data_IF_140377274936
#
_entry.id   IF_140377274936
#
_cell.length_a   1.000
_cell.length_b   1.000
_cell.length_c   1.000
_cell.angle_alpha   90.00
_cell.angle_beta   90.00
_cell.angle_gamma   90.00
#
_symmetry.space_group_name_H-M   'P 1'
#
loop_
_entity.id
_entity.type
_entity.pdbx_description
1 polymer ?
#
# COMPACT_ATOMS: atom_id res chain seq x y z
N UNK A 1 -0.53 -35.97 8.65
CA UNK A 1 -0.13 -34.40 9.29
C UNK A 1 -0.91 -33.29 9.59
N UNK A 2 -2.25 -33.44 8.70
CA UNK A 2 -3.49 -32.34 9.17
C UNK A 2 -4.31 -32.74 10.22
N UNK A 3 -3.81 -33.54 11.14
CA UNK A 3 -5.10 -34.17 11.90
C UNK A 3 -5.67 -33.38 13.00
N UNK A 4 -5.28 -32.15 13.82
CA UNK A 4 -5.99 -31.47 14.85
C UNK A 4 -7.30 -30.52 14.37
N UNK A 5 -7.55 -30.69 12.71
CA UNK A 5 -8.86 -29.87 12.62
C UNK A 5 -9.88 -31.32 11.78
N UNK A 6 -9.07 -32.76 12.18
CA UNK A 6 -9.92 -33.65 10.84
C UNK A 6 -11.53 -33.67 11.15
N UNK A 7 -11.85 -33.54 12.36
CA UNK A 7 -13.09 -33.90 12.61
C UNK A 7 -13.84 -32.62 12.26
N UNK A 8 -13.31 -31.23 12.02
CA UNK A 8 -13.95 -29.91 11.77
C UNK A 8 -13.64 -29.86 9.93
N UNK A 9 -13.52 -30.81 9.56
CA UNK A 9 -13.31 -30.37 7.74
C UNK A 9 -14.60 -30.65 7.02
N UNK A 10 -15.29 -31.57 7.54
CA UNK A 10 -16.80 -32.17 6.77
C UNK A 10 -17.17 -30.74 7.08
N UNK A 11 -18.54 -30.63 6.31
CA UNK A 11 -19.34 -29.39 6.03
C UNK A 11 -20.50 -29.61 6.89
N UNK A 12 -20.29 -29.26 8.23
CA UNK A 12 -20.93 -29.46 9.45
C UNK A 12 -21.54 -27.66 9.50
N UNK A 13 -22.80 -27.49 10.20
CA UNK A 13 -22.78 -26.49 10.26
C UNK A 13 -21.98 -25.50 11.61
N UNK A 14 -21.44 -26.23 12.24
CA UNK A 14 -20.56 -25.96 13.17
C UNK A 14 -19.13 -25.55 12.46
N UNK A 15 -18.62 -26.39 11.32
CA UNK A 15 -17.29 -26.05 10.53
C UNK A 15 -17.47 -25.04 10.10
N UNK A 16 -19.11 -24.97 9.37
CA UNK A 16 -18.99 -23.71 8.58
C UNK A 16 -19.08 -22.27 9.50
N UNK A 17 -19.50 -22.34 10.46
CA UNK A 17 -19.52 -21.31 11.81
C UNK A 17 -17.93 -20.62 11.75
N UNK A 18 -17.41 -22.04 12.75
CA UNK A 18 -15.67 -21.98 12.93
C UNK A 18 -14.83 -21.16 11.53
N UNK A 19 -15.24 -21.56 9.81
CA UNK A 19 -14.74 -21.28 9.23
C UNK A 19 -14.87 -19.86 9.29
N UNK A 20 -15.88 -19.34 9.01
CA UNK A 20 -16.48 -17.97 8.43
C UNK A 20 -16.05 -17.08 9.96
N UNK A 21 -15.90 -17.63 11.04
CA UNK A 21 -15.21 -16.95 12.14
C UNK A 21 -13.94 -16.38 12.09
N UNK A 22 -13.25 -17.83 11.92
CA UNK A 22 -11.98 -17.69 10.93
C UNK A 22 -11.21 -16.76 10.56
N UNK A 23 -12.26 -16.57 9.31
CA UNK A 23 -11.93 -15.87 7.99
C UNK A 23 -12.37 -14.27 8.58
N UNK A 24 -13.37 -14.03 9.43
CA UNK A 24 -13.60 -13.02 10.19
C UNK A 24 -12.22 -12.23 10.69
N UNK A 25 -11.78 -12.97 11.53
CA UNK A 25 -10.68 -13.01 12.61
C UNK A 25 -9.43 -12.60 11.88
N UNK A 26 -8.87 -13.63 10.89
CA UNK A 26 -7.65 -13.24 9.97
C UNK A 26 -7.69 -12.16 8.86
N UNK A 27 -8.94 -11.75 8.60
CA UNK A 27 -8.71 -10.46 7.46
C UNK A 27 -9.00 -9.32 8.40
N UNK A 28 -9.89 -9.46 9.64
CA UNK A 28 -9.80 -8.45 10.39
C UNK A 28 -8.13 -8.11 10.76
N UNK A 29 -7.23 -8.88 11.37
CA UNK A 29 -6.52 -9.13 12.12
C UNK A 29 -5.61 -8.33 10.83
N UNK A 30 -5.38 -8.64 9.41
CA UNK A 30 -4.61 -7.67 8.82
C UNK A 30 -5.20 -6.69 8.43
N UNK A 31 -6.38 -6.05 8.29
CA UNK A 31 -6.96 -5.24 7.97
C UNK A 31 -6.98 -4.08 9.16
N UNK A 32 -6.57 -4.41 10.19
CA UNK A 32 -6.45 -3.32 11.48
C UNK A 32 -4.95 -3.28 11.50
N UNK A 33 -4.08 -3.71 11.07
CA UNK A 33 -3.28 -3.40 10.92
C UNK A 33 -2.97 -2.14 9.63
N UNK A 34 -3.47 -2.57 8.59
CA UNK A 34 -3.95 -1.01 7.38
C UNK A 34 -4.67 -0.08 8.27
N UNK A 35 -5.40 0.08 8.85
CA UNK A 35 -6.04 1.05 9.52
C UNK A 35 -5.24 2.04 10.40
N UNK A 36 -4.65 1.66 11.29
CA UNK A 36 -3.55 1.90 12.20
C UNK A 36 -2.53 2.31 11.03
N UNK A 37 -2.03 1.94 10.22
CA UNK A 37 -1.34 2.67 9.39
C UNK A 37 -1.75 3.75 7.93
N UNK A 38 -3.30 4.24 8.21
CA UNK A 38 -3.55 4.81 7.29
C UNK A 38 -3.68 4.38 6.11
N UNK A 39 -3.99 3.46 5.65
CA UNK A 39 -3.89 2.64 4.20
C UNK A 39 -5.22 3.08 3.73
N UNK A 40 -5.06 3.03 2.34
CA UNK A 40 -6.75 3.06 1.96
C UNK A 40 -7.75 2.11 2.04
N UNK A 41 -7.28 0.47 2.02
CA UNK A 41 -7.99 -0.42 2.10
C UNK A 41 -7.90 -0.86 3.94
N UNK A 42 -8.72 -0.77 4.53
CA UNK A 42 -8.91 -1.09 5.96
C UNK A 42 -9.38 -2.45 6.73
N UNK A 43 -9.56 -2.22 8.18
CA UNK A 43 -10.34 -3.54 8.77
C UNK A 43 -11.12 -4.17 8.22
N UNK A 44 -12.88 -3.13 7.80
CA UNK A 44 -13.69 -3.84 6.66
C UNK A 44 -13.94 -4.09 5.83
N UNK A 45 -12.71 -3.79 4.88
CA UNK A 45 -12.24 -3.92 3.01
C UNK A 45 -11.80 -5.68 3.31
N UNK A 46 -10.64 -5.97 4.50
CA UNK A 46 -9.84 -6.96 4.24
C UNK A 46 -11.13 -8.10 5.13
N UNK A 47 -11.94 -7.76 5.68
CA UNK A 47 -12.87 -8.56 6.74
C UNK A 47 -14.04 -9.22 5.40
N UNK A 48 -14.51 -8.32 4.64
CA UNK A 48 -15.56 -8.34 3.92
C UNK A 48 -14.98 -9.40 2.54
N UNK A 49 -13.74 -9.18 1.93
CA UNK A 49 -13.09 -9.84 1.21
C UNK A 49 -12.76 -11.50 1.36
N UNK A 50 -12.30 -11.60 2.87
CA UNK A 50 -11.64 -12.36 3.67
C UNK A 50 -12.76 -13.77 3.56
N UNK A 51 -13.77 -13.06 4.23
CA UNK A 51 -15.61 -13.76 4.64
C UNK A 51 -16.14 -13.91 3.23
N UNK A 52 -15.89 -13.11 2.07
CA UNK A 52 -16.48 -13.52 1.07
C UNK A 52 -15.75 -14.79 0.26
N UNK A 53 -14.48 -14.62 0.33
CA UNK A 53 -13.73 -15.48 -0.27
C UNK A 53 -13.71 -16.97 0.38
N UNK A 54 -13.85 -17.01 1.38
CA UNK A 54 -14.34 -18.29 2.34
C UNK A 54 -16.14 -18.74 2.05
N UNK A 55 -16.88 -17.85 1.85
CA UNK A 55 -18.12 -18.05 1.50
C UNK A 55 -18.14 -18.92 -0.14
N UNK A 56 -16.96 -18.25 -1.10
CA UNK A 56 -17.39 -18.60 -2.17
C UNK A 56 -16.72 -20.66 -2.14
N UNK A 57 -15.54 -20.31 -1.62
CA UNK A 57 -15.53 -22.00 -1.55
C UNK A 57 -16.24 -22.76 -0.26
N UNK A 58 -17.05 -22.61 0.62
CA UNK A 58 -18.09 -23.28 1.25
C UNK A 58 -19.04 -23.63 0.25
N UNK A 59 -19.42 -22.55 -0.51
CA UNK A 59 -20.41 -22.77 -1.79
C UNK A 59 -20.28 -23.78 -2.60
N UNK A 60 -18.98 -23.81 -3.33
CA UNK A 60 -18.35 -25.06 -3.88
C UNK A 60 -18.49 -26.44 -3.59
N UNK A 61 -17.86 -26.32 -2.35
CA UNK A 61 -18.22 -27.64 -1.59
C UNK A 61 -19.73 -28.17 -1.43
N UNK A 62 -20.50 -27.29 -0.77
CA UNK A 62 -21.64 -27.31 -0.93
C UNK A 62 -22.71 -28.23 -2.09
N UNK A 63 -22.36 -26.92 -3.79
CA UNK A 63 -22.44 -27.92 -4.61
C UNK A 63 -22.13 -29.09 -5.00
N UNK A 64 -21.05 -28.95 -4.98
CA UNK A 64 -20.32 -31.01 -4.78
C UNK A 64 -20.80 -32.03 -4.63
N UNK A 65 -20.99 -31.84 -3.26
CA UNK A 65 -21.15 -32.98 -2.46
C UNK A 65 -22.11 -33.01 -1.74
N UNK A 66 -23.43 -32.08 -1.51
CA UNK A 66 -24.65 -32.20 -1.46
C UNK A 66 -25.46 -32.15 -2.36
N UNK A 67 -25.35 -31.01 -3.48
CA UNK A 67 -26.25 -31.38 -4.58
C UNK A 67 -25.37 -32.34 -5.75
N UNK A 68 -24.47 -33.24 -5.12
CA UNK A 68 -24.29 -34.22 -6.35
C UNK A 68 -24.06 -33.53 -7.52
N UNK A 69 -23.73 -32.16 -7.78
CA UNK A 69 -22.84 -31.74 -8.97
C UNK A 69 -21.73 -31.87 -9.22
N UNK A 70 -21.48 -32.72 -10.52
CA UNK A 70 -20.59 -32.70 -11.31
C UNK A 70 -19.62 -31.51 -11.52
N UNK A 71 -18.96 -30.06 -10.89
CA UNK A 71 -18.41 -29.25 -11.49
C UNK A 71 -17.10 -29.63 -10.74
N UNK A 72 -16.04 -28.39 -11.28
CA UNK A 72 -14.82 -28.37 -10.93
C UNK A 72 -15.13 -27.26 -9.13
N UNK A 73 -14.48 -28.02 -8.20
CA UNK A 73 -14.47 -26.87 -6.80
C UNK A 73 -13.46 -25.67 -6.88
N UNK A 74 -12.72 -25.88 -7.82
CA UNK A 74 -11.55 -24.58 -7.63
C UNK A 74 -12.41 -23.94 -9.19
N UNK A 75 -13.32 -23.68 -9.52
CA UNK A 75 -14.04 -23.03 -10.29
C UNK A 75 -14.22 -21.64 -9.82
N UNK A 76 -15.06 -21.31 -8.96
CA UNK A 76 -15.99 -20.66 -8.67
C UNK A 76 -14.40 -19.90 -7.57
N UNK A 77 -13.47 -20.48 -6.88
CA UNK A 77 -12.37 -20.16 -5.92
C UNK A 77 -11.20 -19.17 -7.20
N UNK A 78 -11.33 -19.65 -8.27
CA UNK A 78 -10.30 -19.14 -9.12
C UNK A 78 -10.82 -17.67 -9.72
N UNK A 79 -12.50 -17.55 -10.08
CA UNK A 79 -12.46 -16.66 -10.31
C UNK A 79 -12.73 -15.67 -9.00
N UNK A 80 -12.92 -15.38 -7.77
CA UNK A 80 -12.42 -15.04 -6.86
C UNK A 80 -11.00 -14.30 -6.65
N UNK A 81 -10.03 -15.22 -7.54
CA UNK A 81 -8.32 -14.61 -7.62
C UNK A 81 -8.17 -13.73 -8.69
N UNK A 82 -8.98 -13.68 -9.77
CA UNK A 82 -8.76 -12.85 -10.54
C UNK A 82 -9.49 -11.44 -10.19
N UNK A 83 -11.21 -11.76 -9.83
CA UNK A 83 -11.98 -10.90 -9.58
C UNK A 83 -11.24 -10.16 -8.09
N UNK A 84 -10.44 -10.28 -6.96
CA UNK A 84 -10.01 -8.99 -6.13
C UNK A 84 -8.96 -8.74 -6.86
N UNK A 85 -8.27 -9.09 -8.19
CA UNK A 85 -7.36 -8.18 -9.22
C UNK A 85 -8.22 -7.13 -9.65
N UNK A 86 -9.59 -6.89 -9.61
CA UNK A 86 -10.20 -5.72 -10.18
C UNK A 86 -10.25 -4.76 -8.65
N UNK A 87 -10.44 -5.39 -7.81
CA UNK A 87 -10.02 -4.41 -6.66
C UNK A 87 -9.26 -3.61 -6.17
N UNK A 88 -8.19 -5.07 -6.51
CA UNK A 88 -6.59 -4.50 -5.87
C UNK A 88 -6.38 -3.01 -7.19
N UNK A 89 -6.66 -3.59 -8.28
CA UNK A 89 -6.44 -2.31 -9.89
C UNK A 89 -6.71 -1.00 -9.29
N UNK A 90 -7.93 -1.20 -8.83
CA UNK A 90 -8.56 0.14 -8.01
C UNK A 90 -8.20 0.98 -7.04
N UNK A 91 -7.23 0.34 -6.15
CA UNK A 91 -6.49 0.89 -4.99
C UNK A 91 -5.20 1.60 -5.26
N UNK A 92 -4.99 1.15 -6.81
CA UNK A 92 -3.44 1.65 -7.31
C UNK A 92 -3.93 3.01 -8.22
N UNK A 93 -3.04 4.13 -7.63
CA UNK A 93 -2.92 5.20 -8.38
C UNK A 93 -1.52 5.76 -8.85
N UNK A 94 -1.79 6.90 -9.55
CA UNK A 94 -0.55 7.22 -10.35
C UNK A 94 -0.63 8.66 -9.77
N UNK A 95 -0.02 9.17 -8.63
CA UNK A 95 0.09 10.57 -8.74
C UNK A 95 0.82 11.49 -9.67
N UNK A 96 0.52 12.75 -9.20
CA UNK A 96 1.18 14.03 -10.26
C UNK A 96 2.29 14.03 -10.53
N UNK A 97 3.16 13.58 -9.67
CA UNK A 97 4.56 13.48 -10.20
C UNK A 97 4.92 11.40 -10.01
N UNK A 98 4.08 10.88 -10.90
CA UNK A 98 4.21 9.35 -11.16
C UNK A 98 4.86 8.55 -10.69
N UNK A 99 3.95 8.89 -9.14
CA UNK A 99 4.79 7.56 -8.54
C UNK A 99 3.80 6.89 -8.36
N UNK A 100 3.45 6.01 -8.50
CA UNK A 100 2.49 4.45 -8.37
C UNK A 100 2.32 4.06 -6.89
N UNK A 101 1.39 4.29 -6.19
CA UNK A 101 0.40 4.12 -4.71
C UNK A 101 -0.42 3.31 -5.21
N UNK A 102 -0.38 2.36 -3.77
CA UNK A 102 -1.33 1.31 -3.53
C UNK A 102 -1.03 -0.17 -3.76
N UNK A 103 0.38 -0.13 -4.46
CA UNK A 103 0.49 -1.53 -5.02
C UNK A 103 0.39 -2.82 -3.70
N UNK A 104 1.25 -2.40 -2.44
CA UNK A 104 1.17 -3.01 -1.26
C UNK A 104 -0.45 -3.35 -0.53
N UNK A 105 -1.19 -2.35 -0.59
CA UNK A 105 -2.55 -2.87 -0.46
C UNK A 105 -3.13 -3.51 -1.53
N UNK A 106 -3.13 -3.78 -3.32
CA UNK A 106 -3.47 -4.34 -3.70
C UNK A 106 -3.07 -5.80 -3.22
N UNK A 107 -1.75 -5.99 -3.03
CA UNK A 107 -0.90 -7.14 -2.77
C UNK A 107 -2.09 -7.52 -1.56
N UNK A 108 -2.18 -6.67 -0.36
CA UNK A 108 -2.94 -7.43 0.82
C UNK A 108 -3.92 -7.90 0.57
N UNK A 109 -5.01 -7.21 -0.48
CA UNK A 109 -6.24 -7.62 -0.60
C UNK A 109 -6.58 -9.03 -1.22
N UNK A 110 -5.36 -9.41 -2.14
CA UNK A 110 -5.29 -10.78 -2.59
C UNK A 110 -4.94 -11.47 -2.08
N UNK A 111 -4.12 -11.24 -0.85
CA UNK A 111 -3.35 -12.23 0.66
C UNK A 111 -4.97 -12.68 0.95
N UNK A 112 -5.58 -11.42 1.49
CA UNK A 112 -6.77 -11.58 2.30
C UNK A 112 -7.71 -12.66 1.44
N UNK A 113 -8.01 -12.43 0.21
CA UNK A 113 -8.95 -13.27 -0.28
C UNK A 113 -8.01 -14.87 -0.35
N UNK A 114 -6.72 -15.01 -0.49
CA UNK A 114 -6.30 -16.77 -0.59
C UNK A 114 -6.49 -16.77 0.78
N UNK A 115 -6.79 -16.09 1.73
CA UNK A 115 -6.91 -16.67 2.87
C UNK A 115 -8.02 -17.54 3.37
N UNK A 116 -8.54 -16.56 2.75
CA UNK A 116 -10.66 -16.79 2.94
C UNK A 116 -10.60 -18.24 2.22
N UNK A 117 -9.94 -18.36 0.92
CA UNK A 117 -10.07 -19.33 0.15
C UNK A 117 -9.68 -20.54 0.70
N UNK A 118 -8.27 -20.37 1.30
CA UNK A 118 -7.65 -21.72 2.47
C UNK A 118 -8.96 -22.14 3.30
N UNK A 119 -9.16 -20.92 4.26
CA UNK A 119 -10.11 -21.31 5.54
C UNK A 119 -11.39 -22.04 5.05
N UNK A 120 -12.05 -21.48 4.00
CA UNK A 120 -13.41 -21.84 3.51
C UNK A 120 -12.85 -23.14 3.02
N UNK A 121 -12.05 -23.88 2.19
CA UNK A 121 -11.91 -25.35 2.41
C UNK A 121 -11.50 -26.01 3.23
N UNK A 122 -11.76 -25.59 4.64
CA UNK A 122 -10.64 -26.20 5.98
C UNK A 122 -9.56 -26.37 6.36
N UNK A 123 -8.64 -25.86 5.03
CA UNK A 123 -7.14 -25.76 5.70
C UNK A 123 -6.84 -24.86 6.23
N UNK A 124 -7.35 -24.83 7.58
CA UNK A 124 -7.17 -23.98 8.44
C UNK A 124 -5.50 -24.10 8.57
N UNK A 125 -4.85 -24.84 8.46
CA UNK A 125 -3.14 -24.54 9.10
C UNK A 125 -3.27 -23.57 8.06
N UNK A 126 -3.01 -23.52 6.31
CA UNK A 126 -2.39 -23.01 5.42
C UNK A 126 -3.02 -21.73 5.75
N UNK A 127 -4.43 -21.26 5.85
CA UNK A 127 -4.94 -20.25 6.52
C UNK A 127 -4.01 -19.30 7.27
N UNK A 128 -4.34 -20.05 8.56
CA UNK A 128 -3.47 -19.25 9.59
C UNK A 128 -1.59 -19.09 9.47
N UNK A 129 -1.28 -19.95 8.71
CA UNK A 129 0.17 -19.39 8.69
C UNK A 129 0.43 -18.27 7.61
N UNK A 130 -0.85 -18.34 6.65
CA UNK A 130 -0.39 -17.32 5.69
C UNK A 130 -0.79 -16.05 6.33
N UNK A 131 -2.20 -15.82 7.15
CA UNK A 131 -1.73 -15.05 7.65
C UNK A 131 -0.98 -14.27 8.58
N UNK A 132 0.05 -14.92 9.59
CA UNK A 132 0.94 -15.06 10.09
C UNK A 132 1.86 -14.40 8.99
N UNK A 133 2.23 -15.10 8.13
CA UNK A 133 3.70 -14.17 7.44
C UNK A 133 2.89 -12.98 6.62
N UNK A 134 1.72 -13.02 6.02
CA UNK A 134 1.22 -11.35 5.37
C UNK A 134 1.34 -10.52 6.86
N UNK A 135 1.26 -10.76 8.12
CA UNK A 135 0.60 -9.70 9.69
C UNK A 135 2.66 -9.54 9.45
N UNK A 136 3.59 -10.44 9.42
CA UNK A 136 4.95 -10.45 9.61
C UNK A 136 5.39 -9.30 8.37
N UNK A 137 5.24 -9.68 7.56
CA UNK A 137 5.34 -8.94 6.29
C UNK A 137 5.21 -7.70 6.59
N UNK A 138 3.75 -7.15 6.88
CA UNK A 138 3.56 -6.54 6.71
C UNK A 138 3.69 -5.20 8.37
N UNK A 139 3.78 -5.83 9.74
CA UNK A 139 4.47 -4.74 10.72
C UNK A 139 6.09 -4.84 10.44
N UNK A 140 7.00 -6.58 10.32
CA UNK A 140 8.51 -6.18 10.41
C UNK A 140 9.19 -5.72 9.18
N UNK A 141 9.18 -6.28 8.05
CA UNK A 141 9.23 -5.57 6.81
C UNK A 141 9.45 -3.76 6.80
N UNK A 142 8.21 -3.38 6.95
CA UNK A 142 8.11 -2.05 6.88
C UNK A 142 9.40 -1.31 7.75
N UNK A 143 9.32 -1.89 9.04
CA UNK A 143 10.18 -1.40 9.84
C UNK A 143 11.81 -1.58 9.32
N UNK A 144 12.01 -2.72 8.68
CA UNK A 144 13.58 -2.87 8.02
C UNK A 144 13.77 -1.75 7.03
N UNK A 145 12.75 -1.47 6.13
CA UNK A 145 12.47 -0.69 5.13
C UNK A 145 12.72 0.51 5.28
N UNK A 146 11.92 1.11 6.32
CA UNK A 146 12.35 2.60 7.33
C UNK A 146 13.90 2.67 7.41
N UNK A 147 14.49 1.92 8.12
CA UNK A 147 15.72 1.89 8.37
C UNK A 147 16.87 1.82 7.41
N UNK A 148 16.32 1.11 6.50
CA UNK A 148 17.10 1.57 4.92
C UNK A 148 17.16 2.47 4.32
N UNK A 149 15.85 3.06 4.33
CA UNK A 149 15.33 4.66 3.71
C UNK A 149 15.72 5.39 4.41
N UNK A 150 15.59 5.27 5.93
CA UNK A 150 16.58 6.43 6.18
C UNK A 150 18.24 6.97 5.85
N UNK A 151 19.08 5.87 5.72
CA UNK A 151 20.41 5.87 4.85
C UNK A 151 19.97 7.04 4.05
N UNK A 152 19.20 7.68 2.66
CA UNK A 152 19.22 8.65 2.26
C UNK A 152 17.95 9.54 2.04
N UNK A 153 18.14 10.73 3.24
CA UNK A 153 17.07 11.19 2.83
C UNK A 153 15.96 11.93 1.84
N UNK A 154 15.34 11.81 0.71
CA UNK A 154 14.78 12.72 -0.33
C UNK A 154 13.73 13.04 0.46
N UNK A 155 13.62 14.22 0.07
CA UNK A 155 12.89 15.51 0.68
C UNK A 155 12.56 16.05 -0.68
N UNK A 156 10.89 16.40 -0.94
CA UNK A 156 10.60 17.00 -2.10
C UNK A 156 10.03 18.07 -1.59
N UNK A 157 11.01 19.10 -2.02
CA UNK A 157 10.50 20.54 -2.13
C UNK A 157 10.00 21.11 -3.10
N UNK A 158 8.83 21.89 -2.78
CA UNK A 158 8.09 22.78 -3.12
C UNK A 158 8.48 24.54 -3.34
N UNK A 159 8.92 25.07 -4.19
CA UNK A 159 9.68 26.32 -4.40
C UNK A 159 8.52 27.15 -5.46
N UNK A 160 8.29 28.36 -4.56
CA UNK A 160 8.10 29.60 -5.68
C UNK A 160 9.02 30.39 -5.67
N UNK A 161 9.43 30.65 -7.14
CA UNK A 161 10.53 31.62 -7.56
C UNK A 161 9.96 32.74 -8.50
N UNK A 162 10.44 34.09 -8.44
CA UNK A 162 10.11 35.09 -9.84
C UNK A 162 11.52 34.76 -10.60
N UNK A 163 11.47 35.02 -11.77
CA UNK A 163 12.65 34.87 -12.97
C UNK A 163 13.28 33.75 -13.20
N UNK A 164 13.53 33.51 -14.55
CA UNK A 164 14.71 32.28 -14.72
C UNK A 164 16.20 32.41 -13.70
N UNK A 165 16.42 34.07 -13.33
CA UNK A 165 18.07 34.21 -12.71
C UNK A 165 17.78 33.71 -11.17
N UNK A 166 16.48 33.48 -10.52
CA UNK A 166 15.86 32.77 -9.11
C UNK A 166 16.50 31.37 -9.08
N UNK A 167 16.15 30.62 -10.59
CA UNK A 167 15.80 29.17 -10.74
C UNK A 167 18.04 29.17 -10.65
N UNK A 168 18.44 29.70 -11.33
CA UNK A 168 19.80 29.28 -11.78
C UNK A 168 20.77 29.93 -10.74
N UNK A 169 20.32 30.65 -9.74
CA UNK A 169 20.66 30.82 -8.32
C UNK A 169 20.67 29.38 -7.73
N UNK A 170 19.12 29.31 -7.49
CA UNK A 170 18.69 27.86 -6.50
C UNK A 170 19.36 26.78 -7.18
N UNK A 171 19.95 26.48 -8.34
CA UNK A 171 20.31 25.30 -9.06
C UNK A 171 21.87 25.47 -8.60
N UNK A 172 22.58 26.57 -8.62
CA UNK A 172 23.78 27.01 -8.65
C UNK A 172 23.81 26.08 -6.71
N UNK A 173 23.22 26.97 -6.08
CA UNK A 173 23.11 26.62 -4.62
C UNK A 173 23.31 25.02 -4.50
N UNK A 174 22.07 24.01 -5.66
CA UNK A 174 22.27 22.95 -5.25
C UNK A 174 23.42 22.36 -5.03
N UNK A 175 24.64 22.94 -6.57
CA UNK A 175 26.00 22.14 -7.00
C UNK A 175 26.74 22.54 -5.72
N UNK A 176 27.00 23.83 -5.25
CA UNK A 176 27.46 24.12 -4.63
C UNK A 176 27.73 22.80 -3.02
N UNK A 177 26.37 22.70 -2.79
CA UNK A 177 25.74 22.03 -1.47
C UNK A 177 26.35 20.83 -1.78
N UNK A 178 26.80 20.08 -3.17
CA UNK A 178 26.93 18.74 -3.28
C UNK A 178 24.73 18.30 -3.17
N UNK A 179 24.25 18.67 -3.56
CA UNK A 179 22.78 18.02 -3.49
C UNK A 179 22.42 17.61 -4.36
N UNK A 180 22.21 16.41 -4.67
CA UNK A 180 21.39 15.71 -5.73
C UNK A 180 19.90 15.88 -5.95
N UNK A 181 19.72 16.32 -7.52
CA UNK A 181 18.71 16.47 -7.59
C UNK A 181 18.18 15.56 -8.71
N UNK A 182 17.55 14.58 -8.05
CA UNK A 182 16.74 13.30 -8.74
C UNK A 182 15.60 13.82 -9.81
N UNK A 183 14.71 14.98 -9.43
CA UNK A 183 13.63 15.24 -9.96
C UNK A 183 13.18 16.54 -10.02
N UNK A 184 12.90 17.16 -11.21
CA UNK A 184 12.71 18.60 -11.23
C UNK A 184 11.69 18.20 -12.33
N UNK A 185 10.39 19.03 -11.76
CA UNK A 185 9.21 19.68 -12.20
C UNK A 185 8.70 21.33 -12.17
N UNK A 186 8.77 21.45 -13.17
CA UNK A 186 8.30 23.29 -13.60
C UNK A 186 6.59 23.27 -13.91
N UNK A 187 5.92 23.87 -13.08
CA UNK A 187 4.66 24.09 -13.07
C UNK A 187 4.39 25.91 -13.67
N UNK A 188 4.25 26.24 -14.76
CA UNK A 188 3.81 27.02 -15.01
C UNK A 188 3.07 28.18 -14.67
N UNK A 189 3.12 29.49 -14.43
CA UNK A 189 1.92 30.23 -13.36
C UNK A 189 0.57 30.45 -13.51
N UNK A 190 -0.30 30.34 -12.80
CA UNK A 190 -1.84 30.53 -13.34
C UNK A 190 -1.38 31.78 -13.57
N UNK A 191 -2.63 31.72 -14.44
CA UNK A 191 -3.07 33.66 -15.33
C UNK A 191 -2.80 34.99 -14.29
N UNK A 192 -3.17 34.40 -12.84
CA UNK A 192 -2.89 36.05 -12.94
C UNK A 192 -1.95 36.31 -12.08
N UNK A 193 -0.82 35.78 -12.07
CA UNK A 193 0.69 35.96 -11.32
C UNK A 193 1.49 35.78 -12.53
N UNK A 194 1.55 36.84 -13.50
CA UNK A 194 2.64 37.50 -14.58
C UNK A 194 4.27 37.02 -14.53
N UNK A 195 4.28 36.87 -13.10
CA UNK A 195 6.05 36.75 -13.02
C UNK A 195 6.71 35.37 -12.30
N UNK A 196 5.46 34.88 -11.37
CA UNK A 196 5.43 33.94 -10.38
C UNK A 196 5.93 32.59 -10.55
N UNK A 197 6.83 31.87 -11.30
CA UNK A 197 6.58 30.36 -11.58
C UNK A 197 7.07 29.14 -10.18
N UNK A 198 6.77 28.08 -10.76
CA UNK A 198 6.57 26.94 -9.22
C UNK A 198 7.33 25.99 -9.44
N UNK A 199 8.36 25.26 -8.64
CA UNK A 199 9.06 24.09 -9.79
C UNK A 199 9.04 23.02 -8.07
N UNK A 200 8.89 21.67 -8.25
CA UNK A 200 9.15 20.32 -7.31
C UNK A 200 10.36 20.06 -7.22
N UNK A 201 10.91 20.14 -6.79
CA UNK A 201 11.99 19.05 -6.65
C UNK A 201 12.04 18.09 -6.03
N UNK A 202 12.61 17.06 -6.01
CA UNK A 202 12.85 15.72 -5.54
C UNK A 202 14.61 15.80 -5.54
N UNK A 203 14.61 15.68 -4.30
CA UNK A 203 16.36 16.19 -3.48
C UNK A 203 16.76 15.03 -2.66
N UNK A 204 18.21 14.68 -2.79
CA UNK A 204 18.66 13.79 -1.96
C UNK A 204 19.83 14.66 -1.33
N UNK A 205 19.47 14.75 0.29
CA UNK A 205 20.11 15.72 0.78
C UNK A 205 21.18 14.65 1.66
N UNK A 206 22.60 15.32 1.86
CA UNK A 206 23.53 14.68 2.15
C UNK A 206 23.22 15.21 3.99
N UNK A 207 24.04 13.80 4.94
CA UNK A 207 23.37 13.74 6.35
C UNK A 207 23.87 14.76 6.92
N UNK A 208 24.62 15.58 6.45
CA UNK A 208 24.75 16.45 7.47
C UNK A 208 24.43 17.92 7.21
N UNK A 209 23.38 17.92 6.48
CA UNK A 209 22.18 19.21 6.53
C UNK A 209 20.95 18.74 6.85
N UNK A 210 21.29 19.76 8.20
CA UNK A 210 19.62 19.48 8.96
C UNK A 210 18.81 20.38 7.72
N UNK A 211 17.52 19.45 7.84
CA UNK A 211 16.02 20.35 7.30
C UNK A 211 16.33 21.96 7.11
N UNK A 212 15.70 22.18 8.35
CA UNK A 212 15.81 23.68 9.02
C UNK A 212 16.84 24.43 8.38
N UNK A 213 18.02 24.15 8.46
CA UNK A 213 19.00 25.04 7.89
C UNK A 213 18.85 25.27 6.50
N UNK A 214 18.73 24.07 6.02
CA UNK A 214 18.64 24.14 3.75
C UNK A 214 17.24 24.81 4.07
N UNK A 215 16.25 24.88 4.46
CA UNK A 215 15.35 26.03 4.25
C UNK A 215 15.78 27.20 4.36
N UNK A 216 16.17 28.01 5.87
CA UNK A 216 16.75 28.47 5.66
C UNK A 216 17.86 29.40 4.90
N UNK A 217 18.71 28.55 4.39
CA UNK A 217 19.30 28.94 3.59
C UNK A 217 19.00 29.24 2.18
N UNK A 218 17.54 28.72 1.83
CA UNK A 218 16.90 28.68 0.16
C UNK A 218 16.46 29.50 0.18
N UNK A 219 15.17 30.17 1.39
CA UNK A 219 14.54 31.27 1.42
C UNK A 219 15.18 32.34 1.69
N UNK A 220 16.35 32.58 1.93
CA UNK A 220 17.35 34.03 1.76
C UNK A 220 17.88 34.08 0.28
N UNK A 221 17.47 33.07 -0.83
CA UNK A 221 18.19 33.70 -1.81
C UNK A 221 17.43 34.31 -2.61
N UNK A 222 17.73 35.74 -3.57
CA UNK A 222 17.37 36.84 -3.83
C UNK A 222 16.10 36.16 -5.33
N UNK A 223 14.56 36.41 -5.07
CA UNK A 223 14.25 35.53 -6.36
C UNK A 223 13.41 34.41 -5.50
N UNK A 224 13.81 34.05 -4.87
CA UNK A 224 12.62 32.64 -3.90
C UNK A 224 11.78 33.29 -3.08
N UNK A 225 10.46 33.02 -3.44
CA UNK A 225 9.32 33.34 -3.04
C UNK A 225 8.44 32.92 -1.85
N UNK A 226 8.60 31.78 -1.85
CA UNK A 226 8.59 30.68 -0.58
C UNK A 226 9.03 29.25 -0.81
N UNK A 227 9.54 28.66 0.43
CA UNK A 227 9.85 27.54 0.00
C UNK A 227 9.19 26.46 1.09
N UNK A 228 8.96 25.18 1.17
CA UNK A 228 8.39 24.67 1.86
C UNK A 228 8.43 22.85 1.44
N UNK A 229 8.81 22.22 2.44
CA UNK A 229 9.08 20.88 2.12
C UNK A 229 7.33 19.84 2.37
N UNK A 230 7.29 19.51 0.99
CA UNK A 230 6.02 18.92 1.15
C UNK A 230 6.33 17.13 1.38
N UNK A 231 5.67 17.04 3.18
CA UNK A 231 5.46 15.72 3.53
C UNK A 231 4.98 14.46 2.78
N UNK A 232 5.64 13.23 3.14
CA UNK A 232 5.11 12.52 2.19
C UNK A 232 3.91 11.66 2.69
#
# INVERSE_FOLDING_TARGET
MLSVFSSLRDLTFEALALRMCLAVICGGAIGIERTFRRRPAGFRTHMLICMGAAMTTLTSQFLALHMQHYTDMARIGAQVVAGVGFIGAGTIMVTRHQRVKGLTTAAGLWAAAIVGLSLGAGFYEGGLVVTGCVLFAELFLSKVERLVLRKSPEVNLYLRYDGSDAMERVLTFFREKHIKVLSMEITRPIKNEKHMATAIFLLRLDKKITRETFLNQLSQIAGVASVDILSQ
#
